data_IF_739835147200
#
_entry.id   IF_739835147200
#
_cell.length_a   1.000
_cell.length_b   1.000
_cell.length_c   1.000
_cell.angle_alpha   90.00
_cell.angle_beta   90.00
_cell.angle_gamma   90.00
#
_symmetry.space_group_name_H-M   'P 1'
#
loop_
_entity.id
_entity.type
_entity.pdbx_description
1 polymer ?
#
# COMPACT_ATOMS: atom_id res chain seq x y z
N UNK A 1 -2.60 11.60 5.16
CA UNK A 1 -2.43 13.06 5.87
C UNK A 1 -3.39 13.83 5.06
N UNK A 2 -3.28 14.21 3.41
CA UNK A 2 -4.19 14.66 2.96
C UNK A 2 -5.53 15.07 3.25
N UNK A 3 -6.48 13.83 3.28
CA UNK A 3 -7.75 13.95 3.71
C UNK A 3 -7.82 14.11 5.57
N UNK A 4 -7.03 14.16 6.57
CA UNK A 4 -7.14 14.43 7.95
C UNK A 4 -6.79 15.72 7.91
N UNK A 5 -5.69 16.77 6.86
CA UNK A 5 -6.08 17.97 7.15
C UNK A 5 -6.93 18.88 6.27
N UNK A 6 -7.25 18.11 5.69
CA UNK A 6 -8.46 18.71 4.76
C UNK A 6 -9.74 19.57 5.82
N UNK A 7 -10.57 20.42 4.66
CA UNK A 7 -11.54 20.95 5.68
C UNK A 7 -12.87 20.35 4.74
N UNK A 8 -13.53 19.50 5.07
CA UNK A 8 -14.71 18.90 4.76
C UNK A 8 -15.89 19.36 6.01
N UNK A 9 -16.40 20.14 5.82
CA UNK A 9 -17.28 20.42 7.39
C UNK A 9 -18.48 19.40 7.25
N UNK A 10 -19.20 19.20 5.97
CA UNK A 10 -20.11 18.75 5.89
C UNK A 10 -20.16 16.97 5.56
N UNK A 11 -18.88 16.62 5.64
CA UNK A 11 -18.64 15.05 5.46
C UNK A 11 -18.57 14.73 6.44
N UNK A 12 -20.01 13.38 7.05
CA UNK A 12 -20.09 12.53 7.75
C UNK A 12 -20.02 11.03 7.63
N UNK A 13 -20.20 10.68 6.21
CA UNK A 13 -19.70 9.35 5.59
C UNK A 13 -18.54 9.58 4.90
N UNK A 14 -17.52 8.52 5.01
CA UNK A 14 -16.12 8.06 4.36
C UNK A 14 -16.55 6.47 3.61
N UNK A 15 -16.49 6.95 2.12
CA UNK A 15 -16.90 5.48 1.38
C UNK A 15 -15.12 5.49 0.97
N UNK A 16 -15.35 3.77 0.73
CA UNK A 16 -14.22 3.46 -0.40
C UNK A 16 -14.64 2.02 -0.22
N UNK A 17 -13.80 1.34 -1.40
CA UNK A 17 -13.83 -0.39 -1.62
C UNK A 17 -12.51 -0.61 -1.70
N UNK A 18 -12.74 -2.12 -2.22
CA UNK A 18 -11.25 -3.10 -2.25
C UNK A 18 -11.40 -3.93 -1.88
N UNK A 19 -10.35 -4.85 -1.54
CA UNK A 19 -10.00 -5.83 -1.00
C UNK A 19 -10.43 -5.87 0.83
N UNK A 20 -10.84 -6.50 1.29
CA UNK A 20 -11.10 -6.85 2.96
C UNK A 20 -9.96 -6.88 3.66
N UNK A 21 -8.72 -7.45 2.73
CA UNK A 21 -7.48 -6.77 3.59
C UNK A 21 -6.34 -5.70 2.93
N UNK A 22 -6.81 -4.84 2.58
CA UNK A 22 -6.46 -3.92 1.88
C UNK A 22 -6.25 -2.95 3.00
N UNK A 23 -4.56 -2.13 2.86
CA UNK A 23 -4.20 -1.27 4.06
C UNK A 23 -5.16 -0.38 4.15
N UNK A 24 -5.54 0.56 2.63
CA UNK A 24 -6.38 1.26 2.81
C UNK A 24 -7.71 1.32 3.39
N UNK A 25 -8.15 -0.03 3.49
CA UNK A 25 -9.68 -0.38 4.06
C UNK A 25 -8.87 0.31 6.05
N UNK A 26 -8.04 -0.63 6.58
CA UNK A 26 -7.47 -0.05 8.06
C UNK A 26 -7.02 1.42 8.54
N UNK A 27 -6.45 1.87 6.97
CA UNK A 27 -6.35 3.57 7.09
C UNK A 27 -7.37 3.94 7.31
N UNK A 28 -8.86 4.08 6.21
CA UNK A 28 -9.17 4.64 6.35
C UNK A 28 -10.57 4.79 7.50
N UNK A 29 -10.46 3.82 8.45
CA UNK A 29 -11.17 3.33 9.33
C UNK A 29 -10.64 4.38 10.42
N UNK A 30 -9.29 4.35 10.39
CA UNK A 30 -8.75 4.79 11.71
C UNK A 30 -8.28 6.62 11.14
N UNK A 31 -8.75 7.11 9.85
CA UNK A 31 -9.02 8.39 9.50
C UNK A 31 -10.45 9.04 9.82
N UNK A 32 -11.21 7.76 9.42
CA UNK A 32 -13.12 8.14 9.93
C UNK A 32 -13.04 8.23 11.26
N UNK A 33 -12.27 7.36 12.10
CA UNK A 33 -12.63 7.55 13.67
C UNK A 33 -11.76 8.64 14.46
N UNK A 34 -11.22 9.45 13.77
CA UNK A 34 -10.31 10.69 14.24
C UNK A 34 -11.19 12.03 13.95
N UNK A 35 -11.72 11.85 12.46
CA UNK A 35 -12.38 12.76 12.12
C UNK A 35 -14.14 12.41 12.71
N UNK A 36 -14.70 11.59 13.03
CA UNK A 36 -15.89 11.13 13.94
C UNK A 36 -16.43 10.85 12.75
N UNK A 37 -16.31 10.26 11.86
CA UNK A 37 -17.25 9.89 10.31
C UNK A 37 -17.48 8.66 10.42
N UNK A 38 -18.43 8.36 9.81
CA UNK A 38 -18.76 6.53 9.76
C UNK A 38 -17.65 6.15 8.46
N UNK A 39 -16.83 5.03 8.46
CA UNK A 39 -16.71 4.09 7.35
C UNK A 39 -17.63 3.19 6.48
N UNK A 40 -18.23 3.43 5.48
CA UNK A 40 -18.61 2.34 4.81
C UNK A 40 -17.62 1.50 4.05
N UNK A 41 -17.13 0.70 3.88
CA UNK A 41 -16.12 -0.04 2.83
C UNK A 41 -16.74 -0.97 2.17
N UNK A 42 -16.88 -1.11 0.98
CA UNK A 42 -17.68 -2.15 -0.11
C UNK A 42 -16.73 -3.10 -0.45
N UNK A 43 -16.99 -4.38 -0.13
CA UNK A 43 -15.81 -5.37 -0.53
C UNK A 43 -16.44 -6.45 -1.95
N UNK A 44 -16.33 -6.88 -2.72
CA UNK A 44 -16.86 -7.60 -3.84
C UNK A 44 -17.36 -8.81 -3.00
N UNK A 45 -16.35 -9.34 -2.82
CA UNK A 45 -16.60 -11.12 -1.77
C UNK A 45 -16.23 -11.16 -0.26
N UNK A 46 -16.34 -11.38 0.84
CA UNK A 46 -15.86 -11.93 1.92
C UNK A 46 -15.56 -12.98 2.33
N UNK A 47 -14.27 -14.08 2.40
CA UNK A 47 -13.97 -15.11 2.83
C UNK A 47 -14.74 -15.62 3.75
N UNK A 48 -15.63 -16.52 4.25
CA UNK A 48 -16.71 -16.77 5.20
C UNK A 48 -15.14 -17.39 6.72
N UNK A 49 -13.71 -18.11 6.13
CA UNK A 49 -12.91 -17.56 7.05
C UNK A 49 -12.61 -16.80 7.78
N UNK A 50 -12.55 -15.65 6.99
CA UNK A 50 -12.06 -14.25 7.53
C UNK A 50 -13.56 -13.69 8.17
N UNK A 51 -14.79 -13.59 8.13
CA UNK A 51 -15.43 -13.38 8.85
C UNK A 51 -16.03 -13.99 9.71
N UNK A 52 -15.46 -15.72 9.82
CA UNK A 52 -15.83 -16.03 11.42
C UNK A 52 -14.38 -15.64 12.02
N UNK A 53 -13.30 -15.67 11.43
CA UNK A 53 -12.17 -15.29 12.41
C UNK A 53 -11.43 -14.10 12.12
N UNK A 54 -11.96 -12.67 12.13
CA UNK A 54 -11.66 -11.62 12.04
C UNK A 54 -9.64 -11.40 12.18
N UNK A 55 -9.30 -11.02 11.46
CA UNK A 55 -7.59 -11.05 11.83
C UNK A 55 -7.09 -9.44 10.35
N UNK A 56 -6.06 -9.08 10.60
CA UNK A 56 -5.60 -8.07 10.17
C UNK A 56 -5.79 -6.74 9.90
N UNK A 57 -5.67 -6.66 8.69
CA UNK A 57 -6.61 -5.27 8.14
C UNK A 57 -7.94 -5.12 8.16
N UNK A 58 -8.47 -6.13 8.19
CA UNK A 58 -9.76 -6.36 8.05
C UNK A 58 -10.54 -6.59 9.95
N UNK A 59 -10.14 -7.07 10.97
CA UNK A 59 -10.03 -7.38 12.08
C UNK A 59 -9.61 -5.83 12.82
N UNK A 60 -8.47 -5.05 12.47
CA UNK A 60 -8.19 -3.58 12.86
C UNK A 60 -9.35 -2.53 12.31
N UNK A 61 -10.27 -2.69 11.21
CA UNK A 61 -11.07 -1.98 10.72
C UNK A 61 -12.25 -1.89 11.32
N UNK A 62 -12.78 -3.11 11.95
CA UNK A 62 -14.09 -3.73 12.43
C UNK A 62 -13.80 -3.08 13.90
N UNK A 63 -12.60 -3.17 14.71
CA UNK A 63 -12.19 -2.87 15.74
C UNK A 63 -12.62 -1.03 16.29
N UNK A 64 -12.20 -0.74 14.99
CA UNK A 64 -12.37 1.13 14.48
C UNK A 64 -13.72 1.53 14.73
N UNK A 65 -15.07 0.48 14.23
CA UNK A 65 -16.19 0.78 13.78
C UNK A 65 -16.24 1.27 12.17
N UNK A 66 -15.29 0.57 11.50
CA UNK A 66 -15.69 0.24 10.07
C UNK A 66 -17.05 -0.71 9.80
N UNK A 67 -17.71 -0.13 9.03
CA UNK A 67 -18.53 -1.05 8.67
C UNK A 67 -18.39 -1.42 6.80
N UNK A 68 -18.27 -3.19 7.05
CA UNK A 68 -17.57 -3.82 5.59
C UNK A 68 -18.95 -4.58 5.08
N UNK A 69 -19.39 -4.04 3.59
CA UNK A 69 -20.84 -4.34 2.89
C UNK A 69 -20.10 -5.48 1.89
N UNK A 70 -20.53 -6.28 1.63
CA UNK A 70 -20.07 -7.37 0.60
C UNK A 70 -21.14 -6.98 -0.65
N UNK A 71 -20.73 -6.95 -1.57
CA UNK A 71 -21.77 -6.33 -2.75
C UNK A 71 -22.55 -7.58 -3.54
N UNK A 72 -21.32 -8.86 -3.38
CA UNK A 72 -22.03 -9.83 -4.30
C UNK A 72 -22.96 -10.56 -2.92
N UNK A 73 -23.44 -10.19 -2.01
CA UNK A 73 -24.88 -10.23 -1.43
C UNK A 73 -25.87 -9.68 -1.62
N UNK A 74 -25.74 -8.79 -2.19
CA UNK A 74 -27.09 -8.00 -2.52
C UNK A 74 -27.16 -7.54 -4.44
N UNK A 75 -25.77 -7.79 -4.53
CA UNK A 75 -25.58 -7.52 -6.27
C UNK A 75 -24.57 -8.14 -6.89
N UNK A 76 -24.98 -9.99 -7.04
CA UNK A 76 -23.99 -10.71 -7.51
C UNK A 76 -23.48 -10.27 -8.89
N UNK A 77 -21.82 -10.22 -8.79
CA UNK A 77 -21.43 -10.09 -10.08
C UNK A 77 -20.80 -7.87 -10.74
N UNK A 78 -21.51 -7.64 -9.88
CA UNK A 78 -21.89 -6.35 -9.42
C UNK A 78 -19.77 -5.38 -9.54
N UNK A 79 -19.24 -4.96 -9.27
CA UNK A 79 -18.10 -4.57 -8.92
C UNK A 79 -18.41 -3.36 -8.35
N UNK A 80 -17.83 -3.29 -7.14
CA UNK A 80 -17.86 -2.49 -5.76
C UNK A 80 -18.13 -1.03 -6.02
N UNK A 81 -17.09 -0.57 -7.21
CA UNK A 81 -17.20 0.71 -7.40
C UNK A 81 -18.65 0.80 -8.15
N UNK A 82 -19.52 0.29 -9.06
CA UNK A 82 -20.35 0.16 -9.85
C UNK A 82 -21.51 0.59 -8.66
N UNK A 83 -21.31 -0.58 -7.78
CA UNK A 83 -22.45 -0.50 -6.69
C UNK A 83 -22.71 0.43 -5.80
N UNK A 84 -21.03 1.38 -5.85
CA UNK A 84 -21.67 2.78 -5.18
C UNK A 84 -21.91 3.79 -5.55
N UNK A 85 -22.00 3.72 -7.34
CA UNK A 85 -22.37 4.85 -7.85
C UNK A 85 -23.70 4.60 -8.15
N UNK A 86 -24.44 3.21 -8.58
CA UNK A 86 -25.98 3.17 -8.97
C UNK A 86 -26.47 2.84 -7.90
N UNK A 87 -26.15 1.76 -6.99
CA UNK A 87 -27.32 1.58 -5.54
C UNK A 87 -27.05 2.33 -4.69
N UNK A 88 -25.63 2.29 -3.91
CA UNK A 88 -25.78 3.27 -2.38
C UNK A 88 -25.61 4.77 -2.94
N UNK A 89 -25.57 5.39 -4.08
CA UNK A 89 -25.86 6.73 -4.42
C UNK A 89 -25.30 7.59 -3.47
N UNK A 90 -23.77 7.73 -3.07
CA UNK A 90 -23.25 8.92 -2.33
C UNK A 90 -24.29 10.41 -1.96
N UNK A 91 -24.59 11.09 -0.92
CA UNK A 91 -24.95 12.16 -0.70
C UNK A 91 -23.81 13.07 -0.61
N UNK A 92 -24.24 14.21 -0.63
CA UNK A 92 -23.20 15.88 -0.02
C UNK A 92 -22.76 15.46 1.49
N UNK A 93 -22.99 14.49 1.89
CA UNK A 93 -22.23 14.19 3.38
C UNK A 93 -21.63 13.33 3.08
N UNK A 94 -21.49 12.22 2.16
CA UNK A 94 -20.38 11.45 1.66
C UNK A 94 -19.27 12.21 0.77
N UNK A 95 -18.18 11.44 1.19
CA UNK A 95 -17.03 11.63 0.70
C UNK A 95 -16.30 9.55 0.19
N UNK A 96 -16.05 9.97 -1.21
CA UNK A 96 -15.43 8.96 -1.87
C UNK A 96 -14.51 8.73 -2.13
N UNK A 97 -13.29 7.63 -1.79
CA UNK A 97 -12.15 7.88 -1.87
C UNK A 97 -12.02 6.12 -3.03
N UNK A 98 -11.67 6.60 -3.92
CA UNK A 98 -11.65 5.37 -4.98
C UNK A 98 -10.01 4.13 -4.44
N UNK A 99 -10.14 3.14 -4.64
CA UNK A 99 -9.67 1.92 -4.28
C UNK A 99 -7.69 2.48 -4.21
N UNK A 100 -7.51 2.20 -3.16
CA UNK A 100 -6.00 2.65 -2.92
C UNK A 100 -5.88 3.67 -3.20
N UNK A 101 -6.66 4.87 -2.59
CA UNK A 101 -6.44 5.80 -2.38
C UNK A 101 -5.97 6.46 -3.39
N UNK A 102 -6.22 6.51 -4.51
CA UNK A 102 -5.74 6.91 -6.24
C UNK A 102 -7.00 8.17 -6.38
N UNK A 103 -6.39 9.50 -5.71
CA UNK A 103 -7.14 10.81 -6.33
C UNK A 103 -6.10 11.32 -6.02
N UNK A 104 -6.71 12.87 -6.95
CA UNK A 104 -5.73 14.09 -6.54
C UNK A 104 -5.41 14.79 -5.12
N UNK A 105 -6.76 14.32 -4.13
CA UNK A 105 -5.86 14.71 -3.15
C UNK A 105 -4.94 14.34 -1.99
N UNK A 106 -4.81 13.20 -2.70
CA UNK A 106 -3.24 12.52 -2.01
C UNK A 106 -2.29 12.84 -2.50
N UNK A 107 -2.05 13.92 -3.30
CA UNK A 107 -0.88 14.66 -4.09
C UNK A 107 -0.34 15.43 -3.08
N UNK A 108 -1.10 16.13 -2.35
CA UNK A 108 -0.78 17.30 -0.88
C UNK A 108 0.36 16.46 0.07
N UNK A 109 -0.44 15.31 0.31
CA UNK A 109 0.15 14.58 1.57
C UNK A 109 1.59 14.15 0.95
N UNK A 110 1.61 13.51 -0.30
CA UNK A 110 2.59 12.89 -1.15
C UNK A 110 4.22 14.23 -0.98
N UNK A 111 3.31 15.02 -1.35
CA UNK A 111 4.01 16.30 -1.60
C UNK A 111 4.83 16.73 -0.08
N UNK A 112 3.99 17.00 0.36
CA UNK A 112 5.04 17.40 1.88
C UNK A 112 5.88 16.46 2.08
N UNK A 113 5.27 15.05 2.02
CA UNK A 113 6.78 13.91 2.29
C UNK A 113 8.12 14.15 1.78
N UNK A 114 7.64 14.78 -0.09
CA UNK A 114 8.75 14.16 -1.09
C UNK A 114 9.54 16.09 -0.38
N UNK A 115 9.01 16.97 -0.06
CA UNK A 115 9.28 17.88 0.81
C UNK A 115 10.47 17.95 2.37
N UNK A 116 10.02 17.17 2.55
CA UNK A 116 10.81 16.63 4.31
C UNK A 116 11.94 15.52 3.51
N UNK A 117 11.80 14.82 2.58
CA UNK A 117 12.80 14.06 2.07
C UNK A 117 13.90 15.21 1.52
N UNK A 118 13.64 16.37 0.98
CA UNK A 118 14.20 17.28 -0.20
C UNK A 118 15.09 17.98 1.04
N UNK A 119 14.52 18.04 2.20
CA UNK A 119 15.10 18.83 3.45
C UNK A 119 16.33 17.94 3.87
N UNK A 120 16.03 16.74 4.07
CA UNK A 120 16.84 15.73 4.71
C UNK A 120 18.27 15.74 4.33
N UNK A 121 17.72 15.32 2.42
CA UNK A 121 18.99 15.01 1.86
C UNK A 121 19.98 16.06 1.60
N UNK A 122 19.78 17.66 2.24
CA UNK A 122 20.60 18.44 1.62
C UNK A 122 22.16 18.14 3.29
N UNK A 123 21.50 17.43 3.94
CA UNK A 123 22.49 17.31 4.94
C UNK A 123 23.25 16.33 4.64
N UNK A 124 23.37 15.45 3.45
CA UNK A 124 24.40 14.97 2.87
C UNK A 124 24.54 14.69 1.12
N UNK A 125 25.48 16.08 1.51
CA UNK A 125 25.37 16.88 -0.17
C UNK A 125 26.21 15.99 -1.10
N UNK A 126 27.11 14.84 -0.44
CA UNK A 126 27.75 13.85 -1.38
C UNK A 126 27.32 13.12 -1.64
N UNK A 127 26.24 12.20 -1.55
CA UNK A 127 25.35 11.00 -1.07
C UNK A 127 24.29 11.50 -2.83
N UNK A 128 24.64 10.49 -3.79
CA UNK A 128 23.59 10.43 -4.91
C UNK A 128 22.36 9.91 -4.34
N UNK A 129 21.23 10.36 -3.57
CA UNK A 129 19.58 9.21 -3.42
C UNK A 129 19.46 8.95 -4.63
N UNK A 130 18.26 7.66 -4.27
CA UNK A 130 17.38 7.01 -5.42
C UNK A 130 16.50 6.98 -4.00
N UNK A 131 15.10 7.23 -4.88
CA UNK A 131 13.77 6.48 -3.38
C UNK A 131 13.43 5.39 -4.04
N UNK A 132 12.93 4.35 -3.41
CA UNK A 132 12.40 2.96 -3.78
C UNK A 132 11.21 2.90 -2.34
N UNK A 133 10.28 2.48 -3.34
CA UNK A 133 8.59 1.78 -2.27
C UNK A 133 8.23 0.68 -3.25
N UNK A 134 7.59 0.24 -2.93
CA UNK A 134 6.28 -1.22 -3.81
C UNK A 134 4.78 -0.30 -4.17
N UNK A 135 4.87 -0.69 -5.10
CA UNK A 135 3.13 -0.26 -5.84
C UNK A 135 2.39 -1.11 -5.60
N UNK A 136 0.65 -0.67 -5.48
CA UNK A 136 0.11 -1.14 -5.74
C UNK A 136 -1.27 -0.50 -7.04
N UNK A 137 -1.74 0.61 -6.49
CA UNK A 137 -2.02 1.48 -7.49
C UNK A 137 -1.06 2.36 -8.04
N UNK A 138 0.59 2.65 -7.20
CA UNK A 138 1.15 3.55 -7.17
C UNK A 138 1.19 4.90 -7.24
N UNK A 139 0.26 5.05 -6.45
CA UNK A 139 -0.03 6.49 -6.31
C UNK A 139 0.94 7.86 -5.47
N UNK A 140 1.33 6.83 -4.61
CA UNK A 140 2.67 7.31 -3.82
C UNK A 140 3.74 7.85 -4.58
N UNK A 141 3.96 6.53 -5.43
CA UNK A 141 5.89 6.63 -6.34
C UNK A 141 5.45 7.58 -7.65
N UNK A 142 3.90 7.74 -7.83
CA UNK A 142 4.34 8.96 -8.89
C UNK A 142 4.49 10.10 -8.36
N UNK A 143 3.78 10.51 -7.63
CA UNK A 143 3.34 11.91 -6.96
C UNK A 143 5.18 11.88 -6.57
N UNK A 144 5.59 11.10 -5.63
CA UNK A 144 6.87 11.43 -4.94
C UNK A 144 7.91 11.48 -6.56
N UNK A 145 8.00 10.40 -7.32
CA UNK A 145 8.48 11.29 -8.65
C UNK A 145 8.37 12.45 -9.12
N UNK A 146 6.71 13.45 -8.96
CA UNK A 146 6.64 14.21 -9.33
C UNK A 146 7.77 15.10 -9.24
N UNK A 147 7.94 15.19 -7.43
CA UNK A 147 8.33 16.07 -6.69
C UNK A 147 9.96 16.53 -6.22
N UNK A 148 10.23 14.64 -6.47
CA UNK A 148 11.79 15.18 -6.43
C UNK A 148 12.59 14.25 -7.38
N UNK A 149 12.37 14.05 -9.08
CA UNK A 149 12.77 13.91 -9.68
C UNK A 149 13.46 15.35 -10.61
N UNK A 150 12.71 16.98 -10.44
CA UNK A 150 13.65 17.96 -10.55
C UNK A 150 14.34 18.47 -9.38
N UNK A 151 15.10 17.88 -8.43
CA UNK A 151 16.19 17.80 -7.53
C UNK A 151 17.04 16.59 -7.80
N UNK A 152 17.01 16.11 -9.18
CA UNK A 152 17.63 14.60 -9.35
C UNK A 152 17.63 13.34 -8.45
N UNK A 153 16.84 13.27 -7.73
CA UNK A 153 16.27 12.30 -7.30
C UNK A 153 15.21 11.40 -7.77
N UNK A 154 15.98 10.28 -8.47
CA UNK A 154 15.06 9.20 -8.73
C UNK A 154 14.50 8.13 -7.91
N UNK A 155 12.63 8.04 -8.70
CA UNK A 155 12.04 6.93 -8.01
C UNK A 155 12.15 5.87 -8.62
N UNK A 156 12.36 5.06 -7.57
CA UNK A 156 12.11 3.46 -8.42
C UNK A 156 10.52 2.25 -7.69
N UNK A 157 10.02 2.04 -8.74
CA UNK A 157 9.05 0.81 -8.10
C UNK A 157 9.01 -0.40 -8.46
N UNK A 158 8.10 -1.31 -8.04
CA UNK A 158 7.85 -1.95 -8.82
C UNK A 158 6.29 -2.46 -8.87
N UNK A 159 5.50 -3.02 -9.94
CA UNK A 159 4.34 -3.64 -10.13
C UNK A 159 3.47 -4.70 -9.13
N UNK A 160 3.63 -4.39 -7.56
CA UNK A 160 3.09 -5.81 -6.84
C UNK A 160 1.63 -6.35 -7.82
N UNK A 161 1.07 -5.39 -8.33
CA UNK A 161 -0.52 -6.04 -8.90
C UNK A 161 -0.65 -5.50 -10.18
N UNK A 162 -1.46 -6.28 -10.50
CA UNK A 162 -1.79 -6.05 -12.22
C UNK A 162 -0.66 -5.87 -13.17
N UNK A 163 0.71 -6.06 -12.94
CA UNK A 163 2.35 -5.99 -13.40
C UNK A 163 2.20 -4.52 -14.42
N UNK A 164 3.23 -4.09 -15.14
CA UNK A 164 3.93 -2.98 -14.93
C UNK A 164 3.14 -2.09 -16.03
N UNK A 165 2.57 -3.43 -17.05
CA UNK A 165 1.60 -2.44 -18.30
C UNK A 165 0.43 -1.40 -17.45
N UNK A 166 -0.44 -2.83 -16.57
CA UNK A 166 -1.71 -2.07 -15.52
C UNK A 166 -1.06 -0.86 -14.35
N UNK A 167 0.44 -0.21 -13.82
CA UNK A 167 0.96 0.32 -12.93
C UNK A 167 0.78 2.39 -14.35
N UNK A 168 1.55 1.43 -15.25
CA UNK A 168 1.48 2.34 -16.04
C UNK A 168 0.18 3.13 -16.36
N UNK A 169 -1.05 2.68 -16.82
CA UNK A 169 -2.29 3.26 -16.90
C UNK A 169 -2.60 3.42 -15.18
N UNK A 170 -2.47 3.13 -14.62
CA UNK A 170 -3.11 3.87 -13.16
C UNK A 170 -1.63 5.37 -13.13
N UNK A 171 -1.11 5.61 -13.37
CA UNK A 171 -0.36 6.83 -13.74
C UNK A 171 -0.85 8.00 -14.30
N UNK A 172 -1.39 7.34 -15.56
CA UNK A 172 -1.80 8.46 -17.17
C UNK A 172 -3.37 8.54 -16.68
N UNK A 173 -4.12 7.54 -15.71
CA UNK A 173 -5.25 8.04 -15.19
C UNK A 173 -5.35 9.10 -14.07
N UNK A 174 -4.12 9.33 -13.37
CA UNK A 174 -3.83 10.97 -12.69
C UNK A 174 -3.39 11.53 -13.70
N UNK A 175 -3.67 11.59 -14.48
CA UNK A 175 -3.10 12.81 -15.53
C UNK A 175 -1.47 12.97 -15.92
N UNK A 176 -0.52 12.43 -15.37
CA UNK A 176 0.69 12.67 -15.26
C UNK A 176 1.68 11.48 -16.49
N UNK A 177 2.29 12.07 -17.05
CA UNK A 177 2.71 11.45 -18.55
C UNK A 177 4.17 11.25 -18.12
N UNK A 178 5.53 11.59 -16.88
CA UNK A 178 6.68 10.74 -16.51
C UNK A 178 5.88 10.29 -15.56
N UNK A 179 6.96 9.29 -15.31
CA UNK A 179 6.84 8.04 -14.63
C UNK A 179 7.89 7.76 -13.85
N UNK A 180 8.08 7.43 -12.29
CA UNK A 180 8.75 6.45 -11.73
C UNK A 180 9.34 5.42 -13.01
N UNK A 181 10.34 5.07 -12.48
CA UNK A 181 11.20 3.93 -13.10
C UNK A 181 10.49 2.86 -12.39
N UNK A 182 9.90 1.66 -13.45
CA UNK A 182 9.39 0.85 -12.72
C UNK A 182 10.28 -0.47 -12.78
N UNK A 183 10.72 -1.44 -11.80
CA UNK A 183 11.54 -2.49 -11.76
C UNK A 183 11.13 -3.66 -12.28
N UNK A 184 11.04 -4.42 -12.97
CA UNK A 184 10.28 -5.67 -13.34
C UNK A 184 11.18 -6.87 -12.16
N UNK A 185 10.78 -7.48 -11.49
CA UNK A 185 11.65 -8.57 -10.57
C UNK A 185 11.83 -9.87 -12.03
N UNK A 186 12.71 -10.67 -11.09
CA UNK A 186 13.53 -11.57 -11.97
C UNK A 186 12.66 -12.82 -12.84
N UNK A 187 11.93 -12.95 -11.98
CA UNK A 187 10.93 -13.86 -12.10
C UNK A 187 9.16 -13.49 -11.97
N UNK A 188 8.40 -14.16 -12.98
CA UNK A 188 6.70 -13.99 -12.81
C UNK A 188 6.38 -14.09 -11.22
N UNK A 189 5.75 -13.25 -10.67
CA UNK A 189 5.38 -13.14 -9.65
C UNK A 189 3.94 -12.65 -9.79
N UNK A 190 3.32 -13.67 -8.68
CA UNK A 190 1.66 -13.51 -8.39
C UNK A 190 1.16 -12.72 -7.11
N UNK A 191 0.57 -11.88 -6.82
CA UNK A 191 -0.03 -10.92 -5.92
C UNK A 191 -0.58 -12.05 -4.86
N UNK A 192 0.32 -12.19 -3.40
CA UNK A 192 -0.60 -13.16 -2.50
C UNK A 192 -0.01 -14.35 -2.45
N UNK A 193 0.50 -14.94 -3.75
CA UNK A 193 1.00 -16.17 -3.64
C UNK A 193 2.53 -16.25 -2.46
N UNK A 194 2.74 -17.55 -1.94
CA UNK A 194 3.60 -17.57 -1.14
C UNK A 194 4.89 -17.96 -1.54
N UNK A 195 6.01 -17.57 -1.82
CA UNK A 195 7.54 -17.99 -2.36
C UNK A 195 8.29 -17.70 -1.22
N UNK A 196 9.24 -18.88 -1.21
CA UNK A 196 10.08 -19.06 -0.23
C UNK A 196 11.04 -17.95 0.00
N UNK A 197 11.34 -17.03 -1.41
CA UNK A 197 12.45 -15.70 -1.65
C UNK A 197 12.06 -15.17 -0.54
N UNK A 198 10.35 -14.71 -0.71
CA UNK A 198 10.19 -13.49 -0.76
C UNK A 198 10.31 -13.56 1.67
N UNK A 199 10.28 -14.69 1.56
CA UNK A 199 9.84 -15.20 3.28
C UNK A 199 11.69 -14.62 3.59
N UNK A 200 12.55 -14.80 2.63
CA UNK A 200 13.94 -14.75 3.45
C UNK A 200 14.22 -14.12 3.36
N UNK A 201 13.67 -13.20 2.39
CA UNK A 201 14.31 -11.16 2.08
C UNK A 201 13.70 -11.30 3.36
N UNK A 202 12.18 -11.12 3.30
CA UNK A 202 11.53 -10.54 4.94
C UNK A 202 12.35 -10.84 6.30
N UNK A 203 12.70 -11.96 6.75
CA UNK A 203 13.32 -12.47 7.71
C UNK A 203 15.17 -11.58 7.35
N UNK A 204 15.61 -11.56 6.44
CA UNK A 204 16.83 -10.93 6.57
C UNK A 204 16.93 -9.85 6.84
N UNK A 205 15.48 -8.48 6.08
CA UNK A 205 15.41 -7.02 6.49
C UNK A 205 14.99 -7.17 7.74
N UNK A 206 14.10 -8.02 8.86
CA UNK A 206 14.01 -8.14 9.84
C UNK A 206 15.38 -7.98 10.85
N UNK A 207 16.11 -9.17 10.55
CA UNK A 207 17.54 -9.47 11.14
C UNK A 207 18.29 -7.97 11.39
N UNK A 208 18.58 -7.93 9.78
CA UNK A 208 19.62 -6.69 9.41
C UNK A 208 19.06 -5.27 10.27
N UNK A 209 17.82 -4.82 10.24
CA UNK A 209 17.94 -3.31 10.53
C UNK A 209 16.71 -3.50 11.75
N UNK A 210 16.47 -4.51 12.47
CA UNK A 210 14.96 -4.34 13.22
C UNK A 210 13.89 -3.60 13.24
N UNK A 211 13.51 -4.00 11.96
CA UNK A 211 12.16 -3.22 11.06
C UNK A 211 11.67 -4.53 10.90
N UNK A 212 10.18 -4.09 11.02
CA UNK A 212 9.46 -5.13 10.62
C UNK A 212 8.89 -4.92 9.51
N UNK A 213 8.87 -5.25 7.84
CA UNK A 213 8.24 -4.78 6.86
C UNK A 213 7.17 -5.55 6.44
N UNK A 214 6.20 -5.34 5.55
CA UNK A 214 5.08 -5.79 5.20
C UNK A 214 5.62 -7.34 4.30
N UNK A 215 4.75 -8.15 4.93
CA UNK A 215 5.06 -9.31 4.04
C UNK A 215 4.68 -9.75 2.48
N UNK A 216 3.55 -8.67 2.02
CA UNK A 216 2.75 -8.92 0.71
C UNK A 216 3.76 -8.21 -0.36
N UNK A 217 4.09 -6.79 0.20
CA UNK A 217 4.80 -5.64 -1.01
C UNK A 217 5.94 -5.98 -0.89
N UNK A 218 7.13 -5.56 0.49
CA UNK A 218 8.13 -5.36 0.63
C UNK A 218 9.12 -6.47 -0.13
N UNK A 219 8.87 -7.69 0.03
CA UNK A 219 9.62 -8.69 -0.32
C UNK A 219 9.82 -8.60 -1.94
N UNK A 220 8.77 -7.88 -3.01
CA UNK A 220 9.00 -8.13 -3.97
C UNK A 220 9.85 -7.08 -4.39
N UNK A 221 9.56 -5.71 -4.06
CA UNK A 221 10.42 -4.82 -4.33
C UNK A 221 11.79 -4.91 -4.00
N UNK A 222 12.09 -5.62 -3.17
CA UNK A 222 13.42 -5.91 -2.79
C UNK A 222 14.33 -6.89 -3.52
N UNK A 223 13.19 -7.82 -4.25
CA UNK A 223 13.52 -9.25 -5.14
C UNK A 223 14.05 -7.57 -6.18
N UNK A 224 13.39 -6.75 -6.61
CA UNK A 224 13.69 -6.02 -7.95
C UNK A 224 14.73 -5.05 -7.27
N UNK A 225 14.92 -4.63 -6.56
CA UNK A 225 15.68 -3.69 -5.69
C UNK A 225 17.78 -4.55 -5.29
N UNK A 226 17.80 -5.39 -5.46
CA UNK A 226 19.06 -6.48 -5.32
C UNK A 226 19.43 -6.41 -6.32
N UNK A 227 19.55 -6.61 -7.41
CA UNK A 227 20.22 -6.64 -8.49
C UNK A 227 20.15 -5.33 -9.15
N UNK A 228 19.73 -4.18 -9.16
CA UNK A 228 19.60 -2.75 -9.49
C UNK A 228 20.46 -2.14 -8.75
N UNK A 229 20.51 -2.54 -7.45
CA UNK A 229 21.75 -1.78 -6.41
C UNK A 229 23.04 -2.53 -6.31
N UNK A 230 23.09 -4.05 -6.68
CA UNK A 230 24.22 -4.34 -7.51
C UNK A 230 24.86 -3.67 -8.55
N UNK A 231 24.52 -2.93 -9.72
CA UNK A 231 24.61 -1.91 -10.32
C UNK A 231 24.67 -0.67 -10.50
N UNK A 232 24.30 -0.23 -9.57
CA UNK A 232 24.32 1.10 -8.87
C UNK A 232 24.87 1.45 -7.38
N UNK A 233 26.20 1.28 -7.24
CA UNK A 233 27.12 1.10 -6.17
C UNK A 233 27.16 2.77 -5.69
N UNK A 234 26.89 3.18 -6.81
CA UNK A 234 27.49 4.53 -6.16
C UNK A 234 26.16 5.64 -5.74
N UNK A 235 24.83 4.93 -5.63
CA UNK A 235 23.90 5.25 -5.15
C UNK A 235 23.28 4.93 -3.50
N UNK A 236 22.81 5.81 -3.02
CA UNK A 236 22.16 5.90 -1.56
C UNK A 236 20.78 5.72 -1.43
N UNK A 237 20.41 4.41 -1.77
CA UNK A 237 18.97 4.06 -1.18
C UNK A 237 18.02 4.69 -0.26
N UNK A 238 16.98 5.26 -0.24
CA UNK A 238 16.18 5.73 0.49
C UNK A 238 14.64 4.55 0.35
N UNK A 239 14.47 4.00 1.12
CA UNK A 239 13.20 2.95 0.84
C UNK A 239 12.24 3.60 1.79
N UNK A 240 10.87 3.78 0.95
CA UNK A 240 10.09 4.18 1.60
C UNK A 240 9.00 2.91 2.15
N UNK A 241 9.12 2.67 3.75
CA UNK A 241 8.59 2.06 4.63
C UNK A 241 6.71 2.52 5.04
N UNK A 242 6.33 2.24 4.13
CA UNK A 242 4.58 2.24 3.97
C UNK A 242 3.75 1.50 4.78
N UNK A 243 4.18 1.34 5.52
CA UNK A 243 3.22 0.75 7.16
C UNK A 243 2.56 -0.93 6.60
N UNK A 244 1.41 -1.31 6.62
CA UNK A 244 1.04 -2.05 6.35
C UNK A 244 0.62 -3.56 7.24
N UNK A 245 1.33 -3.31 8.30
CA UNK A 245 2.05 -4.48 9.00
C UNK A 245 0.47 -5.49 9.75
N UNK A 246 -0.20 -4.81 9.59
CA UNK A 246 -1.48 -5.72 10.08
C UNK A 246 -1.77 -6.59 8.96
N UNK A 247 -1.08 -6.46 7.68
CA UNK A 247 -1.35 -8.07 6.89
C UNK A 247 -0.81 -9.13 7.00
N UNK A 248 0.54 -8.92 8.05
CA UNK A 248 0.86 -9.74 8.42
C UNK A 248 0.73 -10.92 9.47
N UNK A 249 -0.35 -10.50 10.08
CA UNK A 249 -1.02 -11.59 11.09
C UNK A 249 -2.05 -12.49 9.67
N UNK A 250 -2.13 -12.23 9.08
CA UNK A 250 -2.55 -12.86 7.83
C UNK A 250 -1.67 -13.88 6.74
N UNK A 251 -0.99 -13.12 6.81
CA UNK A 251 0.04 -13.90 5.76
C UNK A 251 1.47 -14.68 6.33
N UNK A 252 1.79 -14.09 7.64
CA UNK A 252 3.15 -14.87 8.25
C UNK A 252 2.64 -16.67 9.09
N UNK A 253 1.62 -16.43 9.47
CA UNK A 253 1.14 -17.93 9.66
C UNK A 253 1.04 -19.11 8.10
N UNK A 254 0.61 -18.34 7.18
CA UNK A 254 0.43 -18.89 6.13
C UNK A 254 1.91 -19.32 5.47
N UNK A 255 3.38 -18.31 5.70
CA UNK A 255 4.60 -18.91 5.38
C UNK A 255 4.71 -19.83 6.29
N UNK A 256 4.57 -19.73 7.76
CA UNK A 256 5.34 -20.73 8.66
C UNK A 256 5.01 -21.76 8.66
N UNK A 257 3.39 -22.13 8.22
CA UNK A 257 2.94 -23.27 7.94
C UNK A 257 3.73 -24.26 6.82
N UNK A 258 3.77 -23.21 5.76
CA UNK A 258 4.33 -23.66 4.20
C UNK A 258 5.78 -24.07 4.16
N UNK A 259 6.35 -22.97 4.66
CA UNK A 259 8.16 -22.77 4.20
C UNK A 259 8.67 -23.00 6.06
N UNK A 260 8.71 -24.59 6.63
CA UNK A 260 9.38 -24.37 8.22
C UNK A 260 10.90 -23.43 7.82
N UNK A 261 10.75 -23.16 8.89
CA UNK A 261 12.23 -22.08 8.77
C UNK A 261 13.12 -23.05 9.88
N UNK A 262 14.38 -23.58 10.02
CA UNK A 262 15.02 -24.07 10.97
C UNK A 262 14.99 -23.51 12.04
N UNK A 263 15.13 -24.12 13.42
CA UNK A 263 15.05 -23.51 14.51
C UNK A 263 16.25 -21.94 14.86
N UNK A 264 17.04 -21.43 13.72
CA UNK A 264 17.67 -20.15 14.13
C UNK A 264 17.25 -19.13 14.19
N UNK A 265 16.07 -19.07 13.04
CA UNK A 265 15.13 -17.88 12.96
C UNK A 265 14.19 -17.65 13.94
N UNK A 266 13.71 -18.29 14.93
CA UNK A 266 12.43 -18.75 15.57
C UNK A 266 12.41 -17.42 17.03
N UNK A 267 13.35 -17.40 17.06
CA UNK A 267 14.24 -16.84 18.66
C UNK A 267 13.59 -15.50 19.06
N UNK A 268 13.13 -14.58 18.09
CA UNK A 268 12.93 -13.03 18.31
C UNK A 268 11.48 -12.81 18.36
N UNK A 269 10.49 -13.57 18.17
CA UNK A 269 8.71 -13.50 18.61
C UNK A 269 8.20 -14.38 19.82
N UNK A 270 8.87 -14.07 21.00
CA UNK A 270 8.21 -14.28 22.10
C UNK A 270 7.88 -12.90 22.99
#
# INVERSE_FOLDING_TARGET
MSLLNANLPNITTLISYGSAQANSLFSLAALARIKGWKLEFYVDHLPEWLRSRPQGNYRGALELGAEIIEVSQHAPGMHPQQYIEQVRQPSDASYVVPEGGRFELAEEGIKQLALELLTWSRFEPSKQFVVALPSGTGTTALYLHKYLKPHGINVLTCACVGGDSYLTSQFEQLGETDHPQILTPPNKHHFGKLYKEDYQIWLSLLNHTDIEFDLLYDPLMWRCLLPWLEENKDKTLLYIHQGGLLGNESMLPRYQRKIPIGREFTLRYR
#
